data_IF_622900192473
#
_entry.id   IF_622900192473
#
_cell.length_a   1.000
_cell.length_b   1.000
_cell.length_c   1.000
_cell.angle_alpha   90.00
_cell.angle_beta   90.00
_cell.angle_gamma   90.00
#
_symmetry.space_group_name_H-M   'P 1'
#
loop_
_entity.id
_entity.type
_entity.pdbx_description
1 polymer ?
#
# COMPACT_ATOMS: atom_id res chain seq x y z
N UNK A 1 13.34 -7.58 -0.81
CA UNK A 1 12.71 -7.08 -2.20
C UNK A 1 11.91 -6.26 -2.67
N UNK A 2 11.44 -4.63 -2.10
CA UNK A 2 10.87 -4.36 -2.83
C UNK A 2 10.70 -4.38 -3.87
N UNK A 3 9.55 -4.77 -5.09
CA UNK A 3 9.44 -4.97 -6.20
C UNK A 3 9.02 -3.86 -7.11
N UNK A 4 10.42 -3.39 -7.61
CA UNK A 4 10.49 -1.92 -7.84
C UNK A 4 10.27 -1.81 -9.60
N UNK A 5 9.10 -1.52 -9.96
CA UNK A 5 8.42 -0.77 -11.52
C UNK A 5 7.77 -2.17 -11.60
N UNK A 6 7.18 -3.15 -11.61
CA UNK A 6 6.28 -4.04 -12.47
C UNK A 6 4.32 -3.59 -12.33
N UNK A 7 4.18 -3.27 -13.55
CA UNK A 7 2.89 -3.00 -13.65
C UNK A 7 2.01 -4.34 -12.60
N UNK A 8 0.32 -3.88 -11.92
CA UNK A 8 -0.20 -4.98 -11.42
C UNK A 8 -0.33 -5.64 -12.17
N UNK A 9 -0.55 -5.48 -13.82
CA UNK A 9 -0.87 -6.23 -14.50
C UNK A 9 0.04 -7.27 -15.37
N UNK A 10 1.59 -6.69 -15.21
CA UNK A 10 2.66 -7.66 -14.51
C UNK A 10 2.91 -8.81 -14.20
N UNK A 11 2.49 -8.36 -12.79
CA UNK A 11 2.82 -9.18 -11.49
C UNK A 11 1.26 -10.22 -11.82
N UNK A 12 0.44 -9.73 -12.24
CA UNK A 12 -0.58 -11.06 -12.20
C UNK A 12 -0.39 -11.55 -13.79
N UNK A 13 0.10 -11.25 -14.91
CA UNK A 13 -0.19 -11.90 -16.03
C UNK A 13 1.60 -12.96 -15.38
N UNK A 14 2.38 -12.25 -14.78
CA UNK A 14 3.82 -12.87 -14.78
C UNK A 14 3.40 -14.95 -13.71
N UNK A 15 2.21 -14.16 -12.71
CA UNK A 15 1.76 -15.26 -11.86
C UNK A 15 1.24 -16.11 -12.65
N UNK A 16 0.30 -15.80 -13.76
CA UNK A 16 -0.56 -16.56 -14.26
C UNK A 16 0.31 -17.17 -15.21
N UNK A 17 1.22 -16.73 -15.82
CA UNK A 17 2.14 -17.48 -16.69
C UNK A 17 3.12 -18.79 -15.85
N UNK A 18 2.93 -18.08 -14.91
CA UNK A 18 4.15 -19.39 -13.75
C UNK A 18 3.14 -20.46 -13.79
N UNK A 19 1.84 -20.05 -13.55
CA UNK A 19 1.11 -21.18 -13.18
C UNK A 19 0.67 -21.79 -14.40
N UNK A 20 0.51 -21.63 -15.66
CA UNK A 20 0.04 -21.72 -16.23
C UNK A 20 1.61 -22.99 -17.42
N UNK A 21 2.59 -22.57 -17.26
CA UNK A 21 3.89 -23.36 -17.56
C UNK A 21 3.78 -24.43 -16.21
N UNK A 22 3.80 -24.20 -15.29
CA UNK A 22 3.70 -25.48 -14.07
C UNK A 22 2.45 -26.42 -14.67
N UNK A 23 1.72 -26.46 -15.07
CA UNK A 23 0.42 -27.21 -15.41
C UNK A 23 0.87 -27.57 -17.04
N UNK A 24 1.69 -26.67 -17.94
CA UNK A 24 2.34 -27.91 -18.68
C UNK A 24 3.35 -28.90 -18.75
N UNK A 25 4.09 -28.43 -17.68
CA UNK A 25 5.11 -29.02 -17.46
C UNK A 25 4.89 -30.41 -16.36
N UNK A 26 3.60 -30.18 -15.52
CA UNK A 26 2.92 -31.26 -14.78
C UNK A 26 2.61 -32.54 -15.77
N UNK A 27 2.19 -32.06 -17.01
CA UNK A 27 1.14 -32.72 -18.22
C UNK A 27 2.18 -33.89 -19.05
N UNK A 28 3.60 -32.34 -19.22
CA UNK A 28 4.55 -33.13 -20.31
C UNK A 28 4.98 -34.62 -18.97
N UNK A 29 5.63 -33.97 -17.70
CA UNK A 29 6.15 -35.22 -17.12
C UNK A 29 5.25 -35.92 -17.18
N UNK A 30 3.73 -36.49 -16.62
CA UNK A 30 2.71 -37.30 -16.94
C UNK A 30 2.65 -38.27 -17.85
N UNK A 31 2.75 -37.17 -19.11
CA UNK A 31 2.86 -38.03 -20.56
C UNK A 31 3.87 -38.62 -20.70
N UNK A 32 5.44 -38.05 -20.37
CA UNK A 32 6.86 -38.68 -20.38
C UNK A 32 6.66 -39.90 -19.72
N UNK A 33 6.45 -39.67 -18.60
CA UNK A 33 6.51 -41.36 -17.68
C UNK A 33 5.57 -42.20 -17.86
N UNK A 34 4.33 -41.66 -18.84
CA UNK A 34 3.42 -42.78 -18.83
C UNK A 34 2.46 -42.68 -17.04
N UNK A 35 2.77 -41.76 -16.56
CA UNK A 35 2.26 -42.09 -14.99
C UNK A 35 1.10 -40.89 -14.59
N UNK A 36 0.09 -40.89 -14.20
CA UNK A 36 -0.90 -39.59 -13.92
C UNK A 36 -0.23 -38.91 -12.22
N UNK A 37 0.17 -37.79 -12.70
CA UNK A 37 0.44 -37.06 -11.68
C UNK A 37 -1.06 -36.84 -10.82
N UNK A 38 -2.13 -36.20 -11.98
CA UNK A 38 -3.38 -36.06 -11.45
C UNK A 38 -4.01 -36.90 -10.62
N UNK A 39 -3.66 -37.88 -11.04
CA UNK A 39 -4.52 -38.79 -10.29
C UNK A 39 -4.09 -39.60 -8.96
N UNK A 40 -3.03 -38.89 -8.63
CA UNK A 40 -1.88 -39.39 -7.42
C UNK A 40 -3.06 -38.31 -6.30
N UNK A 41 -3.83 -37.48 -6.69
CA UNK A 41 -4.38 -36.82 -6.09
C UNK A 41 -5.89 -36.75 -5.11
N UNK A 42 -5.80 -37.16 -4.03
CA UNK A 42 -7.49 -37.51 -3.65
C UNK A 42 -8.09 -36.49 -3.76
N UNK A 43 -9.23 -36.67 -4.98
CA UNK A 43 -10.05 -35.54 -5.28
C UNK A 43 -10.94 -35.07 -4.04
N UNK A 44 -11.93 -36.17 -3.74
CA UNK A 44 -12.41 -35.67 -2.29
C UNK A 44 -11.85 -34.89 -1.05
N UNK A 45 -10.51 -35.35 -0.66
CA UNK A 45 -9.62 -34.44 -0.57
C UNK A 45 -9.56 -32.92 -0.62
N UNK A 46 -9.28 -32.80 -2.66
CA UNK A 46 -8.79 -31.59 -2.90
C UNK A 46 -10.25 -30.79 -2.73
N UNK A 47 -11.34 -31.64 -3.28
CA UNK A 47 -12.76 -30.90 -3.00
C UNK A 47 -12.90 -29.97 -1.92
N UNK A 48 -12.51 -30.39 -0.91
CA UNK A 48 -12.52 -30.31 0.93
C UNK A 48 -11.71 -28.80 1.18
N UNK A 49 -10.19 -29.52 0.82
CA UNK A 49 -9.19 -28.84 0.79
C UNK A 49 -9.18 -26.79 0.03
N UNK A 50 -9.77 -27.01 -1.18
CA UNK A 50 -9.51 -25.83 -2.07
C UNK A 50 -10.58 -25.17 -1.34
N UNK A 51 -11.94 -25.27 -0.93
CA UNK A 51 -12.86 -23.95 -0.26
C UNK A 51 -12.54 -23.75 0.73
N UNK A 52 -11.73 -24.78 1.71
CA UNK A 52 -11.22 -24.11 2.96
C UNK A 52 -10.56 -23.24 2.91
N UNK A 53 -8.69 -23.52 2.05
CA UNK A 53 -7.81 -22.87 1.97
C UNK A 53 -8.29 -21.17 1.19
N UNK A 54 -9.19 -21.59 0.56
CA UNK A 54 -10.16 -20.31 -0.20
C UNK A 54 -10.96 -19.66 0.73
N UNK A 55 -10.85 -19.91 1.53
CA UNK A 55 -12.18 -18.99 2.28
C UNK A 55 -11.32 -18.56 3.36
N UNK A 56 -10.37 -19.10 4.44
CA UNK A 56 -9.38 -18.46 4.92
C UNK A 56 -8.41 -17.36 4.52
N UNK A 57 -8.17 -17.75 2.71
CA UNK A 57 -7.64 -16.63 2.09
C UNK A 57 -8.52 -15.29 1.86
N UNK A 58 -9.64 -15.57 1.46
CA UNK A 58 -10.77 -14.53 0.82
C UNK A 58 -10.66 -13.81 2.63
N UNK A 59 -11.01 -14.16 3.59
CA UNK A 59 -11.18 -13.43 4.90
C UNK A 59 -10.52 -12.80 5.38
N UNK A 60 -8.69 -13.43 5.04
CA UNK A 60 -7.87 -12.43 5.38
C UNK A 60 -7.93 -11.25 4.17
N UNK A 61 -7.68 -11.62 3.11
CA UNK A 61 -7.94 -10.43 1.86
C UNK A 61 -8.73 -9.17 2.43
N UNK A 62 -9.95 -9.55 2.49
CA UNK A 62 -11.16 -9.31 3.19
C UNK A 62 -10.56 -7.93 4.45
N UNK A 63 -10.16 -8.43 5.01
CA UNK A 63 -9.77 -8.12 6.86
C UNK A 63 -8.87 -6.88 6.27
N UNK A 64 -7.53 -7.31 5.58
CA UNK A 64 -6.68 -6.71 5.58
C UNK A 64 -6.83 -5.56 4.94
N UNK A 65 -7.79 -5.32 3.84
CA UNK A 65 -8.32 -4.69 2.94
C UNK A 65 -9.23 -3.14 3.60
N UNK A 66 -9.97 -3.81 4.13
CA UNK A 66 -10.55 -3.19 5.34
C UNK A 66 -9.72 -1.91 6.29
N UNK A 67 -8.63 -2.70 6.92
CA UNK A 67 -7.68 -1.76 7.79
C UNK A 67 -6.99 -1.05 6.87
N UNK A 68 -6.51 -1.47 5.65
CA UNK A 68 -5.63 -0.54 4.98
C UNK A 68 -6.45 0.33 3.91
N UNK A 69 -7.69 -0.19 3.73
CA UNK A 69 -8.30 1.31 3.29
C UNK A 69 -9.09 2.22 4.19
N UNK A 70 -9.16 2.04 5.97
CA UNK A 70 -9.57 2.94 6.82
C UNK A 70 -8.29 3.56 7.03
N UNK A 71 -6.84 2.96 6.81
CA UNK A 71 -4.84 3.82 7.19
C UNK A 71 -5.13 4.70 6.47
N UNK A 72 -5.48 4.35 4.93
CA UNK A 72 -5.55 5.54 4.04
C UNK A 72 -6.40 6.74 3.83
N UNK A 73 -7.76 6.39 4.49
CA UNK A 73 -8.82 7.38 4.62
C UNK A 73 -8.05 8.33 6.04
N UNK A 74 -7.93 7.63 7.09
CA UNK A 74 -7.16 8.70 8.12
C UNK A 74 -5.53 8.89 7.71
N UNK A 75 -5.10 8.84 7.43
CA UNK A 75 -3.90 9.38 6.81
C UNK A 75 -4.55 10.90 5.70
N UNK A 76 -5.29 10.66 4.75
CA UNK A 76 -5.60 11.85 4.30
C UNK A 76 -6.71 12.90 4.94
N UNK A 77 -7.14 12.34 5.92
CA UNK A 77 -7.33 13.35 7.34
C UNK A 77 -6.65 14.04 7.49
N UNK A 78 -5.73 12.92 8.26
CA UNK A 78 -4.59 13.68 9.21
C UNK A 78 -3.69 14.90 7.93
N UNK A 79 -3.66 14.51 6.38
CA UNK A 79 -2.61 15.88 5.99
C UNK A 79 -3.63 16.56 6.07
N UNK A 80 -4.89 16.87 5.10
CA UNK A 80 -5.60 17.60 5.29
C UNK A 80 -5.68 18.48 6.74
N UNK A 81 -6.03 18.34 7.50
CA UNK A 81 -5.94 18.52 9.11
C UNK A 81 -4.55 19.41 9.38
N UNK A 82 -3.12 18.97 9.11
CA UNK A 82 -1.80 19.16 9.16
C UNK A 82 -1.71 20.01 7.96
N UNK A 83 -1.89 20.59 7.05
CA UNK A 83 -2.00 21.52 6.08
C UNK A 83 -3.18 22.64 6.11
N UNK A 84 -4.35 22.52 7.08
CA UNK A 84 -4.94 23.64 7.60
C UNK A 84 -4.32 23.98 8.88
N UNK A 85 -4.03 23.41 9.42
CA UNK A 85 -3.62 24.17 10.60
C UNK A 85 -1.73 25.11 10.36
N UNK A 86 -1.09 24.18 9.38
CA UNK A 86 0.13 25.54 9.28
C UNK A 86 -0.64 26.32 8.20
N UNK A 87 -1.73 26.41 6.92
CA UNK A 87 -1.71 27.55 6.25
C UNK A 87 -2.76 28.71 7.31
N UNK A 88 -3.30 28.24 8.59
CA UNK A 88 -3.93 29.23 9.82
C UNK A 88 -2.14 30.10 9.98
N UNK A 89 -1.53 29.37 10.66
CA UNK A 89 -0.11 30.02 11.30
C UNK A 89 0.57 30.58 9.86
N UNK A 90 0.29 30.58 8.85
CA UNK A 90 0.86 31.23 7.54
C UNK A 90 0.35 32.47 7.50
N UNK A 91 -1.02 32.43 7.36
CA UNK A 91 -1.93 33.46 7.26
C UNK A 91 -1.90 34.37 8.29
N UNK A 92 -1.33 33.69 10.11
CA UNK A 92 -1.67 34.44 11.26
C UNK A 92 0.20 35.38 11.17
N UNK A 93 1.06 34.90 10.14
CA UNK A 93 2.26 35.24 10.52
C UNK A 93 2.54 36.47 9.34
N UNK A 94 1.71 36.35 8.49
CA UNK A 94 1.61 37.42 7.07
C UNK A 94 0.68 38.34 8.10
N UNK A 95 -0.24 38.48 8.88
CA UNK A 95 -1.09 39.41 9.37
C UNK A 95 -0.38 39.90 10.29
N UNK A 96 0.62 39.04 10.97
CA UNK A 96 1.52 40.02 12.11
C UNK A 96 2.58 40.85 11.65
N UNK A 97 3.21 40.05 10.72
CA UNK A 97 4.68 40.42 10.03
C UNK A 97 4.65 41.12 8.86
N UNK A 98 4.00 41.97 8.14
CA UNK A 98 3.53 42.16 6.87
C UNK A 98 5.01 42.59 6.06
N UNK A 99 6.01 43.59 6.46
CA UNK A 99 7.37 43.43 6.00
C UNK A 99 8.86 42.61 6.34
N UNK A 100 8.09 41.60 7.21
CA UNK A 100 9.53 40.43 7.41
C UNK A 100 9.12 39.30 6.25
N UNK A 101 10.34 39.68 5.43
CA UNK A 101 10.62 38.98 4.33
C UNK A 101 10.77 37.16 5.03
N UNK A 102 9.78 36.80 5.05
CA UNK A 102 9.83 35.53 5.64
C UNK A 102 9.18 34.27 3.83
N UNK A 103 9.93 33.32 4.00
CA UNK A 103 10.21 32.84 2.93
C UNK A 103 8.75 31.56 2.21
N UNK A 104 8.47 31.39 3.56
CA UNK A 104 6.81 30.45 3.83
C UNK A 104 7.44 29.25 4.14
N UNK A 105 6.48 28.22 3.90
CA UNK A 105 6.32 26.78 3.85
C UNK A 105 6.52 26.00 2.60
N UNK A 106 6.76 26.85 1.52
CA UNK A 106 6.77 26.08 -0.01
C UNK A 106 7.53 25.35 -0.19
N UNK A 107 8.56 25.32 0.73
CA UNK A 107 9.84 24.16 -0.08
C UNK A 107 9.51 22.87 1.12
N UNK A 108 8.75 23.33 2.43
CA UNK A 108 8.43 22.03 3.06
C UNK A 108 7.19 21.03 2.39
N UNK A 109 6.60 21.94 1.94
CA UNK A 109 5.15 21.26 1.09
C UNK A 109 5.81 19.92 0.19
N UNK A 110 6.59 20.75 -0.48
CA UNK A 110 7.17 20.30 -2.16
C UNK A 110 7.99 18.64 -1.21
N UNK A 111 8.44 19.03 -0.15
CA UNK A 111 9.19 17.85 0.48
C UNK A 111 7.80 16.34 1.20
N UNK A 112 6.83 17.14 1.45
CA UNK A 112 5.82 16.33 1.99
C UNK A 112 5.55 15.42 0.66
N UNK A 113 5.68 16.03 -0.49
CA UNK A 113 4.56 15.46 -1.46
C UNK A 113 5.99 14.33 -2.05
N UNK A 114 7.35 14.73 -1.85
CA UNK A 114 7.91 13.83 -2.07
C UNK A 114 8.45 12.79 -0.96
N UNK A 115 8.10 12.59 0.62
CA UNK A 115 8.11 11.89 1.24
C UNK A 115 6.96 10.49 1.06
N UNK A 116 5.76 11.30 0.80
CA UNK A 116 4.02 10.60 0.29
C UNK A 116 4.84 9.72 -0.70
N UNK A 117 5.51 10.20 -1.49
CA UNK A 117 5.88 9.44 -2.76
C UNK A 117 7.35 9.15 -2.77
N UNK A 118 7.82 8.42 -1.00
CA UNK A 118 9.00 7.42 -1.04
C UNK A 118 10.02 8.21 -1.81
N UNK A 119 10.37 9.08 -2.24
CA UNK A 119 11.86 9.66 -2.77
C UNK A 119 12.57 10.13 -1.74
N UNK A 120 12.15 10.47 -0.18
CA UNK A 120 12.67 10.56 0.47
C UNK A 120 12.22 10.10 2.13
N UNK A 121 13.33 9.76 2.91
CA UNK A 121 12.98 8.87 4.10
C UNK A 121 12.47 9.67 5.21
N UNK A 122 11.85 8.84 6.02
CA UNK A 122 11.11 9.48 7.12
C UNK A 122 11.93 10.22 7.67
N UNK A 123 13.21 9.34 8.14
CA UNK A 123 14.73 10.56 9.07
C UNK A 123 14.76 11.88 8.97
N UNK A 124 14.59 11.83 7.28
CA UNK A 124 15.02 12.91 6.54
C UNK A 124 13.65 14.11 6.33
N UNK A 125 12.99 13.47 6.21
CA UNK A 125 11.36 14.53 6.21
C UNK A 125 11.18 14.98 8.23
N UNK A 126 11.34 14.13 9.00
CA UNK A 126 11.45 14.57 10.46
C UNK A 126 12.33 15.49 10.58
N UNK A 127 13.50 15.14 9.98
CA UNK A 127 14.52 16.02 10.18
C UNK A 127 14.42 18.23 9.14
N UNK A 128 13.63 17.91 8.32
CA UNK A 128 13.36 18.94 7.50
C UNK A 128 12.25 19.65 8.14
N UNK A 129 11.29 18.76 8.93
CA UNK A 129 10.18 19.50 9.52
C UNK A 129 10.22 20.05 10.58
N UNK A 130 11.23 19.65 11.70
CA UNK A 130 12.31 20.51 12.90
C UNK A 130 12.50 21.51 12.22
N UNK A 131 12.93 21.34 11.14
CA UNK A 131 13.62 23.07 10.38
C UNK A 131 12.71 24.04 10.39
N UNK A 132 11.64 22.97 9.80
CA UNK A 132 10.26 24.18 9.35
C UNK A 132 9.46 24.73 10.49
N UNK A 133 9.85 23.92 11.56
CA UNK A 133 8.88 24.56 12.73
C UNK A 133 9.19 24.93 13.33
N UNK A 134 10.68 25.35 13.25
CA UNK A 134 11.84 26.23 14.26
C UNK A 134 11.61 27.16 13.44
N UNK A 135 12.00 27.61 12.07
CA UNK A 135 11.66 28.88 11.22
C UNK A 135 9.91 29.23 11.73
N UNK A 136 8.97 28.62 11.58
CA UNK A 136 7.55 29.37 11.98
C UNK A 136 8.09 29.78 13.45
N UNK A 137 8.38 28.97 14.59
CA UNK A 137 8.79 29.42 15.90
C UNK A 137 9.65 30.31 16.09
N UNK A 138 10.47 31.16 15.46
CA UNK A 138 11.44 32.36 15.21
C UNK A 138 10.27 33.23 14.29
N UNK A 139 9.22 33.37 13.73
CA UNK A 139 8.25 34.36 13.61
C UNK A 139 7.43 34.70 14.39
N UNK A 140 6.79 33.79 15.48
CA UNK A 140 6.20 34.36 16.05
C UNK A 140 6.40 34.13 18.07
N UNK A 141 7.33 34.16 18.09
CA UNK A 141 8.53 33.65 19.40
C UNK A 141 8.32 35.14 20.31
N UNK A 142 7.96 35.84 19.22
CA UNK A 142 7.65 37.68 20.12
C UNK A 142 6.50 37.17 20.39
N UNK A 143 5.12 36.61 20.14
CA UNK A 143 4.04 36.67 20.64
C UNK A 143 3.37 35.58 21.31
N UNK A 144 3.34 35.65 22.41
CA UNK A 144 2.91 34.50 23.69
C UNK A 144 1.13 33.83 23.29
N UNK A 145 0.54 34.98 22.43
CA UNK A 145 -0.47 33.96 22.40
C UNK A 145 -0.35 33.03 20.73
N UNK A 146 0.34 33.36 20.61
CA UNK A 146 0.75 32.07 19.05
C UNK A 146 1.19 30.97 19.56
N UNK A 147 1.79 30.95 20.73
CA UNK A 147 2.61 29.54 21.53
C UNK A 147 1.70 28.54 21.46
N UNK A 148 0.37 28.41 22.35
CA UNK A 148 -0.53 27.67 22.41
C UNK A 148 -1.12 27.01 20.88
N UNK A 149 -1.16 27.82 19.61
CA UNK A 149 -1.46 27.32 18.45
C UNK A 149 -0.65 26.82 17.85
N UNK A 150 0.90 27.28 17.61
CA UNK A 150 2.00 26.64 17.46
C UNK A 150 2.09 25.02 17.81
N UNK A 151 2.19 24.96 19.29
CA UNK A 151 2.19 23.55 19.80
C UNK A 151 1.16 22.65 20.00
N UNK A 152 -0.10 23.32 20.27
CA UNK A 152 -1.36 22.62 20.39
C UNK A 152 -2.04 22.25 19.30
N UNK A 153 -1.71 22.86 18.76
CA UNK A 153 -2.45 22.39 16.65
C UNK A 153 -1.64 22.31 15.58
N UNK A 154 -0.36 23.08 15.33
CA UNK A 154 0.45 23.02 14.27
C UNK A 154 1.58 21.48 14.45
N UNK A 155 2.82 21.84 15.46
CA UNK A 155 3.08 20.78 15.72
C UNK A 155 2.37 19.35 16.14
N UNK A 156 1.31 19.47 17.08
CA UNK A 156 0.42 18.12 17.23
C UNK A 156 0.20 17.36 15.95
N UNK A 157 -0.37 18.40 14.97
CA UNK A 157 -1.10 17.60 13.60
C UNK A 157 -0.10 17.13 12.92
N UNK A 158 1.25 18.16 12.65
CA UNK A 158 1.87 17.21 11.75
C UNK A 158 3.06 16.15 12.25
N UNK A 159 2.91 16.58 13.58
CA UNK A 159 3.88 15.09 14.41
C UNK A 159 2.97 13.98 14.44
N UNK A 160 1.25 13.50 14.52
CA UNK A 160 0.15 12.83 14.29
C UNK A 160 0.48 12.22 13.04
N UNK A 161 0.23 13.19 11.88
CA UNK A 161 0.40 12.89 10.38
C UNK A 161 1.75 12.06 10.10
N UNK A 162 2.45 12.48 10.10
CA UNK A 162 3.76 12.12 10.21
C UNK A 162 4.29 10.69 10.79
N UNK A 163 4.07 10.56 12.28
CA UNK A 163 4.04 8.82 12.43
C UNK A 163 3.08 8.28 12.06
N UNK A 164 1.63 8.49 11.93
CA UNK A 164 0.37 7.30 11.28
C UNK A 164 1.26 6.60 10.05
N UNK A 165 1.60 7.71 9.20
CA UNK A 165 2.10 7.29 7.76
C UNK A 165 3.10 6.43 7.81
N UNK A 166 4.11 6.08 8.93
CA UNK A 166 5.23 5.19 8.71
C UNK A 166 4.84 4.03 9.19
N UNK A 167 3.04 3.50 10.09
CA UNK A 167 2.94 2.50 9.87
C UNK A 167 2.51 1.49 9.34
N UNK A 168 3.00 0.72 8.46
CA UNK A 168 3.09 -0.37 7.87
C UNK A 168 2.49 -1.79 8.03
N UNK A 169 2.07 -2.72 7.47
CA UNK A 169 2.03 -4.16 7.85
C UNK A 169 3.54 -4.69 7.97
N UNK A 170 3.40 -5.74 9.32
CA UNK A 170 4.50 -6.21 8.91
C UNK A 170 5.06 -6.99 7.66
N UNK A 171 6.17 -6.89 7.28
CA UNK A 171 6.76 -7.85 6.04
C UNK A 171 6.49 -9.30 5.64
N UNK A 172 6.45 -9.93 7.07
CA UNK A 172 5.60 -11.20 7.33
C UNK A 172 4.72 -11.67 6.98
N UNK A 173 3.79 -10.49 7.23
CA UNK A 173 2.07 -10.30 6.41
C UNK A 173 1.71 -10.91 5.61
N UNK A 174 2.63 -10.00 4.73
CA UNK A 174 2.82 -10.01 3.09
C UNK A 174 3.17 -11.40 2.60
N UNK A 175 4.47 -12.01 3.11
CA UNK A 175 4.87 -13.06 2.81
C UNK A 175 3.98 -13.97 2.80
N UNK A 176 2.93 -14.08 4.25
CA UNK A 176 2.22 -15.23 4.64
C UNK A 176 0.88 -14.80 3.98
N UNK A 177 0.84 -13.92 3.37
CA UNK A 177 -0.70 -13.35 2.76
C UNK A 177 -0.65 -13.84 0.95
N UNK A 178 0.89 -14.00 0.76
CA UNK A 178 1.39 -14.55 -1.03
C UNK A 178 1.68 -15.93 -0.65
N UNK A 179 2.09 -16.68 0.27
CA UNK A 179 2.04 -18.11 0.58
C UNK A 179 1.02 -18.84 0.10
N UNK A 180 -0.26 -18.44 1.16
CA UNK A 180 -1.53 -18.73 0.93
C UNK A 180 -2.08 -18.35 0.23
N UNK A 181 -1.80 -17.69 -1.06
CA UNK A 181 -2.20 -17.00 -2.64
C UNK A 181 -1.83 -18.61 -3.49
N UNK A 182 -0.43 -18.52 -2.92
CA UNK A 182 -0.08 -19.61 -3.67
C UNK A 182 -0.43 -21.16 -3.30
N UNK A 183 -0.35 -21.21 -2.39
CA UNK A 183 -1.03 -22.93 -1.68
C UNK A 183 -2.48 -22.86 -2.83
N UNK A 184 -3.14 -21.57 -2.64
CA UNK A 184 -5.06 -21.90 -3.28
C UNK A 184 -4.50 -22.17 -4.85
N UNK A 185 -3.67 -21.21 -5.36
CA UNK A 185 -3.89 -21.25 -6.93
C UNK A 185 -3.31 -23.34 -7.23
N UNK A 186 -2.39 -23.40 -6.31
CA UNK A 186 -1.68 -25.20 -6.67
C UNK A 186 -2.95 -25.81 -6.23
N UNK A 187 -3.26 -25.56 -4.79
CA UNK A 187 -4.59 -26.85 -5.20
C UNK A 187 -5.83 -26.55 -5.94
N UNK A 188 -6.30 -25.15 -6.68
CA UNK A 188 -7.18 -25.10 -7.33
C UNK A 188 -6.33 -25.75 -9.04
N UNK A 189 -5.24 -25.87 -9.10
CA UNK A 189 -4.27 -26.19 -10.58
C UNK A 189 -4.64 -27.55 -10.61
N UNK A 190 -4.83 -28.38 -9.35
CA UNK A 190 -4.73 -30.16 -9.14
C UNK A 190 -6.38 -30.03 -9.17
N UNK A 191 -7.31 -29.71 -8.67
CA UNK A 191 -8.58 -29.90 -8.28
C UNK A 191 -9.52 -29.87 -9.46
N UNK A 192 -9.02 -28.84 -10.52
CA UNK A 192 -9.82 -28.68 -11.90
C UNK A 192 -9.34 -28.65 -12.73
N UNK A 193 -8.91 -30.18 -13.53
CA UNK A 193 -8.03 -30.61 -14.78
C UNK A 193 -8.70 -30.39 -15.64
N UNK A 194 -8.23 -29.95 -16.96
CA UNK A 194 -8.14 -29.99 -18.45
C UNK A 194 -9.14 -28.48 -18.40
N UNK A 195 -9.20 -28.09 -19.79
CA UNK A 195 -9.43 -26.71 -20.27
C UNK A 195 -10.42 -25.52 -20.16
N UNK A 196 -11.64 -26.15 -18.99
CA UNK A 196 -12.30 -25.05 -18.42
C UNK A 196 -11.32 -24.78 -16.98
N UNK A 197 -10.92 -26.03 -16.71
CA UNK A 197 -10.08 -25.60 -15.21
C UNK A 197 -8.95 -24.54 -15.17
N UNK A 198 -8.61 -24.35 -16.39
CA UNK A 198 -6.93 -23.69 -16.97
C UNK A 198 -8.11 -22.13 -17.08
N UNK A 199 -9.10 -22.00 -17.43
CA UNK A 199 -9.96 -20.48 -17.82
C UNK A 199 -9.99 -20.28 -15.86
N UNK A 200 -10.69 -21.42 -15.30
CA UNK A 200 -11.08 -20.79 -13.80
C UNK A 200 -9.95 -20.60 -13.30
N UNK A 201 -9.04 -20.99 -13.01
CA UNK A 201 -7.46 -20.97 -12.41
C UNK A 201 -7.40 -19.05 -13.00
N UNK A 202 -7.02 -19.43 -14.32
CA UNK A 202 -6.69 -17.88 -14.65
C UNK A 202 -7.48 -16.76 -14.15
N UNK A 203 -9.28 -17.08 -14.09
CA UNK A 203 -9.88 -15.94 -13.50
C UNK A 203 -9.25 -15.73 -11.72
N UNK A 204 -8.92 -16.95 -11.26
CA UNK A 204 -8.68 -16.88 -10.03
C UNK A 204 -7.64 -16.05 -9.36
N UNK A 205 -6.66 -16.70 -10.32
CA UNK A 205 -5.02 -15.81 -10.17
C UNK A 205 -5.71 -14.20 -10.43
N UNK A 206 -6.39 -14.15 -11.47
CA UNK A 206 -6.27 -12.88 -11.72
C UNK A 206 -7.07 -11.60 -10.73
N UNK A 207 -8.08 -12.37 -10.12
CA UNK A 207 -9.01 -11.26 -9.20
C UNK A 207 -8.22 -11.53 -7.69
N UNK A 208 -7.65 -12.49 -7.34
CA UNK A 208 -7.07 -12.55 -5.83
C UNK A 208 -5.38 -12.37 -6.16
N UNK A 209 -4.60 -12.74 -7.07
CA UNK A 209 -3.57 -11.53 -6.57
C UNK A 209 -3.75 -10.23 -7.10
N UNK A 210 -4.63 -9.92 -8.05
CA UNK A 210 -4.63 -8.21 -8.26
C UNK A 210 -5.33 -7.91 -7.30
N UNK A 211 -6.30 -8.39 -6.04
CA UNK A 211 -6.69 -7.72 -4.68
C UNK A 211 -5.43 -7.78 -3.75
N UNK A 212 -4.17 -9.03 -4.05
CA UNK A 212 -3.07 -8.92 -3.22
C UNK A 212 -2.11 -7.36 -3.67
N UNK A 213 -1.71 -7.31 -4.30
CA UNK A 213 -1.06 -6.02 -5.16
C UNK A 213 -1.86 -4.82 -4.93
N UNK A 214 -3.25 -4.56 -5.01
CA UNK A 214 -3.88 -3.06 -4.47
C UNK A 214 -3.38 -3.19 -2.75
N UNK A 215 -3.76 -4.88 -1.66
CA UNK A 215 -3.51 -4.12 -0.96
C UNK A 215 -2.17 -3.62 -0.44
N UNK A 216 -1.17 -4.10 -1.17
CA UNK A 216 0.06 -3.77 -0.87
C UNK A 216 0.44 -2.50 -1.12
N UNK A 217 -0.32 -1.89 -2.13
CA UNK A 217 0.06 -0.38 -2.50
C UNK A 217 -0.84 0.29 -1.53
N UNK A 218 -2.06 -0.02 -1.13
CA UNK A 218 -2.93 0.10 -0.36
C UNK A 218 -2.08 0.83 1.20
N UNK A 219 -1.30 -0.01 1.28
CA UNK A 219 -0.47 0.20 2.61
C UNK A 219 0.74 1.30 2.79
N UNK A 220 0.97 1.56 1.32
CA UNK A 220 1.93 2.95 1.16
C UNK A 220 1.29 3.99 0.75
N UNK A 221 2.08 5.27 1.66
CA UNK A 221 1.37 6.55 1.68
C UNK A 221 0.99 6.97 0.21
N UNK A 222 1.47 7.03 -0.87
CA UNK A 222 1.28 7.09 -1.87
C UNK A 222 1.13 5.72 -2.65
N UNK A 223 0.47 5.51 -4.30
CA UNK A 223 0.49 4.49 -4.91
C UNK A 223 2.00 4.37 -5.68
N UNK A 224 2.94 3.30 -4.85
CA UNK A 224 4.16 3.07 -5.46
C UNK A 224 4.38 2.21 -7.40
N UNK A 225 3.81 4.07 -7.85
CA UNK A 225 4.26 3.30 -9.16
C UNK A 225 3.85 2.45 -10.04
N UNK A 226 2.98 1.81 -9.13
CA UNK A 226 1.57 0.48 -10.01
C UNK A 226 0.28 0.92 -10.25
N UNK A 227 0.33 1.77 -11.63
CA UNK A 227 -0.76 2.32 -12.34
C UNK A 227 -1.77 1.63 -12.45
N UNK A 228 -2.40 1.79 -11.56
CA UNK A 228 -3.71 0.91 -11.89
C UNK A 228 -5.00 2.26 -11.56
N UNK A 229 -5.39 2.38 -13.23
CA UNK A 229 -6.45 2.88 -13.62
C UNK A 229 -6.55 4.32 -12.73
N UNK A 230 -6.20 5.37 -12.67
CA UNK A 230 -7.16 6.50 -12.79
C UNK A 230 -7.77 6.66 -11.64
N UNK A 231 -7.00 6.99 -10.20
CA UNK A 231 -7.52 7.87 -8.96
C UNK A 231 -6.70 8.68 -9.32
N UNK A 232 -6.30 10.09 -9.55
CA UNK A 232 -6.07 11.00 -8.45
C UNK A 232 -6.20 11.34 -7.19
N UNK A 233 -6.12 11.03 -6.38
CA UNK A 233 -6.25 11.59 -4.92
C UNK A 233 -5.41 12.58 -4.55
N UNK A 234 -4.47 13.09 -5.29
CA UNK A 234 -3.71 14.50 -5.16
C UNK A 234 -3.45 14.84 -6.35
N UNK A 235 -4.73 15.85 -7.29
CA UNK A 235 -3.75 16.63 -8.18
C UNK A 235 -4.36 17.88 -7.27
N UNK A 236 -3.50 18.71 -6.71
CA UNK A 236 -3.04 19.86 -6.62
C UNK A 236 -3.96 20.43 -5.54
#
# INVERSE_FOLDING_TARGET
>A
MSAIGASVLTLVFGAMTFHLGLRVFLLEISSALKFDIVGLFDQEALMIAVPAVGSVFGIALAITFGIAKRKQIEISELHRLAMDALETIESDIKRIAPDQKWKGTGDWRKDISRFLNEEISYPEIKSRTKAMLEDVRAMIISRPSMDVPFHNNLVARISEFLTKTQIEFHPVFHLWLNRIAQLYFILVLLAAPGLTGVFVQMLVIFVFQGLVVIIDDMDHAVDTKVTLFNSKILDV
#
